data_IF_057612461295
#
_entry.id   IF_057612461295
#
_cell.length_a   1.000
_cell.length_b   1.000
_cell.length_c   1.000
_cell.angle_alpha   90.00
_cell.angle_beta   90.00
_cell.angle_gamma   90.00
#
_symmetry.space_group_name_H-M   'P 1'
#
loop_
_entity.id
_entity.type
_entity.pdbx_description
1 polymer ?
#
# COMPACT_ATOMS: atom_id res chain seq x y z
N UNK A 1 -46.22 35.20 -65.69
CA UNK A 1 -44.46 35.53 -65.06
C UNK A 1 -44.85 35.74 -63.96
N UNK A 2 -44.89 34.49 -62.79
CA UNK A 2 -43.35 34.34 -62.12
C UNK A 2 -43.16 33.38 -62.06
N UNK A 3 -43.88 31.93 -62.59
CA UNK A 3 -43.62 30.67 -62.32
C UNK A 3 -41.98 30.18 -62.64
N UNK A 4 -41.16 31.25 -62.42
CA UNK A 4 -39.65 30.62 -62.87
C UNK A 4 -38.34 30.89 -61.96
N UNK A 5 -38.95 31.41 -60.95
CA UNK A 5 -37.90 31.83 -59.81
C UNK A 5 -37.91 30.97 -58.29
N UNK A 6 -39.18 29.92 -58.75
CA UNK A 6 -38.92 29.20 -57.34
C UNK A 6 -38.10 27.48 -57.78
N UNK A 7 -38.09 27.76 -58.83
CA UNK A 7 -37.32 26.13 -59.36
C UNK A 7 -35.71 26.07 -58.90
N UNK A 8 -35.36 27.31 -58.68
CA UNK A 8 -33.59 27.53 -58.89
C UNK A 8 -33.35 27.57 -57.98
N UNK A 9 -33.87 27.43 -56.77
CA UNK A 9 -33.30 27.27 -55.24
C UNK A 9 -33.50 26.14 -54.99
N UNK A 10 -34.59 25.04 -55.54
CA UNK A 10 -34.14 23.34 -54.80
C UNK A 10 -32.92 22.96 -55.63
N UNK A 11 -32.50 23.38 -57.08
CA UNK A 11 -31.90 22.71 -57.28
C UNK A 11 -30.20 22.78 -57.10
N UNK A 12 -30.30 23.69 -56.32
CA UNK A 12 -28.79 24.02 -55.84
C UNK A 12 -28.39 23.25 -54.75
N UNK A 13 -29.01 22.51 -54.13
CA UNK A 13 -28.53 21.55 -52.48
C UNK A 13 -28.14 20.38 -53.14
N UNK A 14 -28.23 20.00 -54.20
CA UNK A 14 -27.84 18.68 -54.67
C UNK A 14 -26.29 18.65 -55.23
N UNK A 15 -25.24 19.41 -54.96
CA UNK A 15 -24.02 19.24 -55.45
C UNK A 15 -22.88 19.59 -55.16
N UNK A 16 -23.03 18.87 -53.08
CA UNK A 16 -21.98 19.31 -52.22
C UNK A 16 -21.75 17.61 -51.48
N UNK A 17 -21.99 16.77 -52.51
CA UNK A 17 -21.11 15.62 -51.89
C UNK A 17 -19.47 15.89 -52.29
N UNK A 18 -18.92 16.55 -51.23
CA UNK A 18 -17.52 16.52 -50.58
C UNK A 18 -17.16 15.45 -50.39
N UNK A 19 -17.31 14.08 -50.71
CA UNK A 19 -16.67 12.87 -50.33
C UNK A 19 -14.92 13.30 -49.54
N UNK A 20 -15.38 13.73 -48.12
CA UNK A 20 -14.16 13.94 -47.66
C UNK A 20 -13.54 12.04 -46.96
N UNK A 21 -12.48 11.64 -47.89
CA UNK A 21 -12.05 10.58 -47.11
C UNK A 21 -12.12 10.53 -45.56
N UNK A 22 -12.61 10.31 -44.67
CA UNK A 22 -12.40 10.28 -43.10
C UNK A 22 -10.86 9.10 -43.35
N UNK A 23 -9.96 10.00 -43.10
CA UNK A 23 -8.81 9.51 -42.54
C UNK A 23 -8.97 9.47 -40.97
N UNK A 24 -9.34 7.57 -40.78
CA UNK A 24 -9.38 7.14 -39.64
C UNK A 24 -7.78 7.15 -39.25
N UNK A 25 -7.35 8.71 -38.85
CA UNK A 25 -6.02 8.19 -38.14
C UNK A 25 -6.31 7.88 -36.50
N UNK A 26 -5.92 6.31 -36.66
CA UNK A 26 -6.47 5.63 -35.51
C UNK A 26 -4.96 5.91 -34.72
N UNK A 27 -5.31 6.96 -33.51
CA UNK A 27 -4.02 7.34 -32.71
C UNK A 27 -3.87 6.00 -32.36
N UNK A 28 -2.90 5.41 -32.61
CA UNK A 28 -2.36 4.29 -32.06
C UNK A 28 -1.16 4.91 -31.46
N UNK A 29 -1.63 5.47 -29.89
CA UNK A 29 -0.42 5.70 -29.10
C UNK A 29 -0.40 4.35 -28.25
N UNK A 30 0.97 3.69 -28.68
CA UNK A 30 1.52 2.42 -28.11
C UNK A 30 1.51 2.76 -26.42
N UNK A 31 0.13 2.06 -26.09
CA UNK A 31 0.30 1.62 -24.43
C UNK A 31 1.48 1.13 -24.07
N UNK A 32 2.40 2.28 -23.24
CA UNK A 32 3.66 2.37 -22.18
C UNK A 32 2.56 0.75 -21.40
N UNK A 33 3.38 -0.38 -21.22
CA UNK A 33 2.54 -1.78 -20.20
C UNK A 33 2.69 -0.22 -19.20
N UNK A 34 1.43 -0.66 -18.28
CA UNK A 34 1.47 0.51 -17.10
C UNK A 34 1.99 -0.81 -15.78
N UNK A 35 3.13 -0.27 -15.81
CA UNK A 35 3.29 -1.64 -14.54
C UNK A 35 2.28 -1.20 -13.26
N UNK A 36 2.35 -2.32 -12.88
CA UNK A 36 1.21 -2.75 -11.79
C UNK A 36 1.61 -1.86 -10.75
N UNK A 37 1.08 -0.77 -9.89
CA UNK A 37 1.16 0.20 -8.67
C UNK A 37 1.57 -0.97 -7.79
N UNK A 38 3.05 -1.28 -6.95
CA UNK A 38 3.01 -1.61 -6.50
C UNK A 38 2.53 -1.35 -5.06
N UNK A 39 2.13 -2.31 -3.64
CA UNK A 39 1.54 -2.26 -2.48
C UNK A 39 2.61 -2.51 -1.79
N UNK A 40 3.19 -1.36 -0.42
CA UNK A 40 3.94 -1.21 0.17
C UNK A 40 3.86 -1.16 1.72
N UNK A 41 4.32 -2.28 2.89
CA UNK A 41 4.29 -1.68 3.93
C UNK A 41 5.48 -1.22 4.77
N UNK A 42 5.19 -0.51 5.46
CA UNK A 42 6.71 -0.04 5.91
C UNK A 42 6.39 0.20 7.64
N UNK A 43 7.32 0.16 8.26
CA UNK A 43 7.62 0.38 9.93
C UNK A 43 8.92 0.67 10.62
N UNK A 44 8.88 0.40 11.78
CA UNK A 44 9.96 0.42 12.84
C UNK A 44 9.48 -0.43 13.69
N UNK A 45 10.53 -1.87 13.89
CA UNK A 45 10.20 -2.67 15.23
C UNK A 45 11.50 -2.44 16.15
N UNK A 46 11.23 -2.30 17.74
CA UNK A 46 11.65 -1.49 18.53
C UNK A 46 11.81 -2.68 19.63
N UNK A 47 12.65 -2.49 20.79
CA UNK A 47 12.66 -2.88 21.62
C UNK A 47 12.07 -1.96 22.80
N UNK A 48 11.10 -2.06 23.50
CA UNK A 48 10.89 -1.58 24.68
C UNK A 48 11.72 -1.44 25.81
N UNK A 49 11.61 0.40 26.72
CA UNK A 49 13.06 0.66 27.73
C UNK A 49 12.04 -0.22 28.93
N UNK A 50 13.04 -1.01 29.94
CA UNK A 50 12.19 -1.57 31.32
C UNK A 50 11.60 -0.17 31.98
N UNK A 51 11.99 0.99 31.77
CA UNK A 51 11.38 2.21 32.55
C UNK A 51 9.97 2.23 32.04
N UNK A 52 9.90 1.41 31.01
CA UNK A 52 8.05 1.32 30.09
C UNK A 52 7.55 0.62 30.40
N UNK A 53 7.85 -1.17 31.32
CA UNK A 53 7.65 -1.88 31.04
C UNK A 53 6.06 -2.26 31.59
N UNK A 54 5.72 -2.45 30.23
CA UNK A 54 3.75 -2.73 30.57
C UNK A 54 3.12 -1.52 30.12
N UNK A 55 3.55 -0.29 29.64
CA UNK A 55 3.05 0.68 29.23
C UNK A 55 2.92 0.50 27.93
N UNK A 56 2.32 0.99 26.82
CA UNK A 56 2.22 1.52 25.95
C UNK A 56 3.27 2.67 25.24
N UNK A 57 4.13 3.08 25.94
CA UNK A 57 5.18 4.12 25.53
C UNK A 57 6.72 3.33 25.17
N UNK A 58 7.21 3.68 23.72
CA UNK A 58 8.14 3.58 23.09
C UNK A 58 9.33 4.27 23.83
N UNK A 59 9.49 5.37 24.80
CA UNK A 59 9.90 6.60 24.79
C UNK A 59 11.39 5.78 25.51
N UNK A 60 12.73 6.05 25.26
CA UNK A 60 13.92 4.74 25.54
C UNK A 60 14.24 3.98 24.77
N UNK A 61 12.75 3.55 23.77
CA UNK A 61 13.07 2.35 23.03
C UNK A 61 13.97 2.49 21.86
N UNK A 62 14.89 0.90 21.80
CA UNK A 62 15.56 0.37 20.73
C UNK A 62 15.13 -0.01 19.71
N UNK A 63 15.70 0.28 18.22
CA UNK A 63 15.44 -0.07 17.11
C UNK A 63 16.29 -1.76 16.97
N UNK A 64 15.18 -2.66 16.81
CA UNK A 64 15.82 -4.30 16.84
C UNK A 64 16.04 -4.54 14.87
N UNK A 65 17.05 -4.61 15.31
CA UNK A 65 17.92 -5.86 13.44
C UNK A 65 17.55 -6.77 13.61
N UNK A 66 16.76 -7.55 12.09
CA UNK A 66 16.42 -8.49 11.96
C UNK A 66 15.58 -9.23 12.58
N UNK A 67 14.32 -7.98 12.96
CA UNK A 67 13.29 -8.49 13.67
C UNK A 67 12.16 -8.88 12.28
N UNK A 68 12.02 -9.80 12.77
CA UNK A 68 10.70 -10.69 11.98
C UNK A 68 9.57 -10.38 12.09
N UNK A 69 8.61 -9.77 11.81
CA UNK A 69 7.29 -9.15 11.08
C UNK A 69 6.33 -10.35 10.18
N UNK A 70 5.09 -10.12 10.35
CA UNK A 70 4.44 -10.66 9.16
C UNK A 70 3.26 -9.36 8.89
N UNK A 71 2.75 -9.59 7.45
CA UNK A 71 2.02 -9.04 7.10
C UNK A 71 0.63 -9.88 6.75
N UNK A 72 -0.11 -9.88 7.02
CA UNK A 72 -1.64 -10.75 6.30
C UNK A 72 -2.86 -9.91 6.42
N UNK A 73 -3.19 -9.56 4.82
CA UNK A 73 -4.52 -9.58 4.33
C UNK A 73 -5.78 -10.14 4.17
N UNK A 74 -6.60 -10.04 4.84
CA UNK A 74 -8.09 -10.84 4.48
C UNK A 74 -8.51 -9.82 4.00
N UNK A 75 -9.69 -10.68 3.13
CA UNK A 75 -10.90 -10.05 2.28
C UNK A 75 -11.56 -9.51 2.71
N UNK A 76 -12.70 -9.17 1.65
CA UNK A 76 -14.02 -8.89 2.98
C UNK A 76 -14.69 -9.85 3.56
N UNK A 77 -14.88 -11.38 2.86
CA UNK A 77 -14.97 -12.50 3.44
C UNK A 77 -14.58 -12.50 4.36
N UNK A 78 -13.44 -12.73 5.18
CA UNK A 78 -12.56 -12.79 6.32
C UNK A 78 -11.40 -13.73 5.98
N UNK A 79 -11.30 -14.02 4.74
CA UNK A 79 -10.69 -15.08 4.26
C UNK A 79 -9.31 -14.77 3.95
N UNK A 80 -8.33 -14.84 4.38
CA UNK A 80 -6.70 -14.80 4.30
C UNK A 80 -6.45 -14.55 2.50
N UNK A 81 -5.87 -13.54 2.08
CA UNK A 81 -5.77 -13.20 0.79
C UNK A 81 -4.76 -13.17 0.43
N UNK A 82 -3.84 -12.72 1.49
CA UNK A 82 -2.48 -12.72 1.70
C UNK A 82 -1.64 -12.41 3.20
N UNK A 83 -0.34 -13.40 2.93
CA UNK A 83 0.21 -13.42 4.13
C UNK A 83 1.84 -13.71 3.87
N UNK A 84 2.81 -13.14 4.39
CA UNK A 84 4.10 -12.61 4.15
C UNK A 84 4.91 -12.53 5.16
N UNK A 85 6.04 -13.63 5.57
CA UNK A 85 7.35 -12.42 6.88
C UNK A 85 8.03 -12.00 6.44
N UNK A 86 8.11 -10.98 7.25
CA UNK A 86 9.44 -9.74 6.37
C UNK A 86 9.99 -9.89 7.58
N UNK A 87 11.61 -9.72 7.19
CA UNK A 87 13.11 -9.28 8.09
C UNK A 87 13.04 -7.92 7.86
N UNK A 88 13.30 -7.06 9.26
CA UNK A 88 14.13 -5.42 9.28
C UNK A 88 14.99 -5.14 9.51
N UNK A 89 15.55 -4.52 8.55
CA UNK A 89 16.89 -4.00 8.83
C UNK A 89 18.00 -3.76 9.74
N UNK A 90 18.85 -3.33 9.72
CA UNK A 90 19.79 -3.04 10.79
C UNK A 90 19.25 -1.97 11.91
N UNK A 91 18.41 -1.19 11.35
CA UNK A 91 17.82 -0.21 11.90
C UNK A 91 16.46 -0.59 12.27
N UNK A 92 15.98 -1.66 12.75
CA UNK A 92 14.66 -2.30 13.11
C UNK A 92 13.94 -1.92 11.98
N UNK A 93 14.37 -1.26 10.91
CA UNK A 93 13.13 -0.69 9.88
C UNK A 93 12.52 -1.90 8.34
N UNK A 94 11.44 -1.87 8.55
CA UNK A 94 11.06 -3.05 7.54
C UNK A 94 10.31 -2.34 6.18
N UNK A 95 10.56 -2.89 5.10
CA UNK A 95 9.63 -2.39 3.86
C UNK A 95 9.48 -3.29 3.05
N UNK A 96 8.07 -3.78 3.45
CA UNK A 96 7.52 -5.12 2.69
C UNK A 96 6.95 -5.12 2.05
N UNK A 97 7.33 -4.90 0.23
CA UNK A 97 6.64 -5.61 -0.60
C UNK A 97 5.91 -6.57 -0.48
N UNK A 98 4.48 -6.17 -1.06
CA UNK A 98 3.34 -7.40 -1.00
C UNK A 98 3.40 -8.09 -2.21
N UNK A 99 4.09 -8.57 -2.88
CA UNK A 99 4.60 -9.37 -4.48
C UNK A 99 3.47 -10.25 -4.38
N UNK A 100 2.68 -9.95 -5.34
CA UNK A 100 1.71 -11.46 -5.52
C UNK A 100 0.23 -10.83 -4.78
N UNK A 101 0.23 -9.81 -4.25
CA UNK A 101 -0.88 -9.25 -3.33
C UNK A 101 -1.86 -8.58 -4.26
N UNK A 102 -3.41 -8.76 -4.25
CA UNK A 102 -4.12 -8.88 -5.24
C UNK A 102 -5.61 -8.25 -4.49
N UNK A 103 -6.16 -7.56 -5.10
CA UNK A 103 -7.22 -6.54 -4.83
C UNK A 103 -8.15 -7.20 -6.03
N UNK A 104 -9.05 -8.19 -5.40
CA UNK A 104 -10.23 -8.50 -6.07
C UNK A 104 -11.43 -7.70 -6.10
N UNK A 105 -11.78 -7.03 -4.95
CA UNK A 105 -12.57 -5.84 -4.82
C UNK A 105 -11.88 -4.34 -4.23
N UNK A 106 -11.79 -3.18 -5.59
CA UNK A 106 -10.95 -2.70 -4.53
C UNK A 106 -11.45 -1.58 -3.57
N UNK A 107 -12.56 -1.65 -3.39
CA UNK A 107 -13.43 -1.19 -2.26
C UNK A 107 -13.27 -1.67 -1.06
N UNK A 108 -13.45 -2.86 -1.36
CA UNK A 108 -14.07 -3.91 0.28
C UNK A 108 -12.58 -4.59 0.82
N UNK A 109 -11.43 -5.08 -0.19
CA UNK A 109 -10.19 -5.29 -0.02
C UNK A 109 -8.83 -4.78 0.04
N UNK A 110 -9.34 -3.25 -0.08
CA UNK A 110 -8.54 -2.44 0.40
C UNK A 110 -7.46 -2.81 0.81
N UNK A 111 -6.30 -2.05 1.32
CA UNK A 111 -4.82 -2.69 1.97
C UNK A 111 -5.27 -1.80 3.35
N UNK A 112 -5.86 -0.90 3.40
CA UNK A 112 -5.88 -0.18 4.52
C UNK A 112 -7.42 -1.04 6.03
N UNK A 113 -8.28 -1.43 5.22
CA UNK A 113 -9.39 -2.32 5.75
C UNK A 113 -8.56 -3.94 5.65
N UNK A 114 -8.12 -4.21 4.87
CA UNK A 114 -7.58 -6.02 4.84
C UNK A 114 -6.56 -6.26 5.49
N UNK A 115 -5.36 -5.29 5.66
CA UNK A 115 -3.99 -5.73 6.06
C UNK A 115 -4.05 -5.25 7.45
N UNK A 116 -3.39 -6.20 7.79
CA UNK A 116 -2.43 -5.95 9.06
C UNK A 116 -1.13 -5.90 9.39
N UNK A 117 -0.11 -5.62 9.96
CA UNK A 117 1.41 -6.25 10.72
C UNK A 117 1.29 -6.67 12.22
N UNK A 118 1.80 -8.24 12.00
CA UNK A 118 2.06 -8.66 13.09
C UNK A 118 3.96 -8.88 13.94
N UNK A 119 4.08 -8.85 15.05
CA UNK A 119 5.27 -9.59 15.21
C UNK A 119 5.12 -11.14 15.30
N UNK A 120 6.61 -11.34 14.96
CA UNK A 120 7.00 -13.05 14.68
C UNK A 120 7.83 -13.41 14.98
N UNK A 121 9.31 -12.34 15.44
CA UNK A 121 9.87 -12.83 16.19
C UNK A 121 11.08 -11.73 16.48
N UNK A 122 11.52 -11.65 17.23
CA UNK A 122 12.96 -10.83 17.68
C UNK A 122 14.34 -11.68 18.13
N UNK A 123 14.98 -11.68 16.94
CA UNK A 123 16.87 -11.89 17.22
C UNK A 123 17.40 -11.70 18.70
N UNK A 124 16.96 -11.12 19.54
CA UNK A 124 17.31 -10.60 20.45
C UNK A 124 16.29 -11.39 21.48
N UNK A 125 17.58 -12.18 22.60
CA UNK A 125 16.55 -13.16 23.32
C UNK A 125 16.77 -12.47 24.64
N UNK A 126 16.83 -10.71 24.75
CA UNK A 126 17.24 -10.62 26.06
C UNK A 126 15.93 -9.32 25.80
N UNK A 127 15.10 -9.57 24.43
CA UNK A 127 13.99 -8.49 24.10
C UNK A 127 12.76 -9.48 22.98
N UNK A 128 12.75 -9.97 23.43
CA UNK A 128 11.65 -11.34 22.71
C UNK A 128 10.00 -11.89 23.18
N UNK A 129 9.66 -10.96 24.50
CA UNK A 129 8.35 -10.95 24.89
C UNK A 129 7.63 -9.60 23.43
N UNK A 130 6.60 -10.75 23.27
CA UNK A 130 5.80 -10.16 22.58
C UNK A 130 4.95 -9.36 22.98
N UNK A 131 4.47 -7.89 22.48
CA UNK A 131 3.63 -7.20 23.42
C UNK A 131 2.38 -6.94 22.32
N UNK A 132 1.66 -6.20 22.66
CA UNK A 132 0.60 -5.09 22.18
C UNK A 132 0.35 -3.99 21.58
N UNK A 133 1.76 -3.09 22.41
CA UNK A 133 2.41 -2.17 21.97
C UNK A 133 1.98 -1.80 20.45
N UNK A 134 0.89 -0.55 20.17
CA UNK A 134 0.60 -0.60 18.97
C UNK A 134 0.34 -1.65 18.27
N UNK A 135 -0.77 -2.23 19.09
CA UNK A 135 -1.78 -3.59 18.11
C UNK A 135 -0.55 -4.68 17.54
N UNK A 136 0.99 -4.81 17.99
CA UNK A 136 1.84 -5.41 17.08
C UNK A 136 1.72 -6.80 17.60
N UNK A 137 0.77 -7.43 18.43
CA UNK A 137 0.40 -8.39 19.02
C UNK A 137 -0.88 -9.21 17.96
N UNK A 138 -1.78 -8.17 18.49
CA UNK A 138 -3.05 -8.67 18.05
C UNK A 138 -3.31 -7.98 16.00
N UNK A 139 -2.68 -7.07 15.56
CA UNK A 139 -2.61 -7.06 14.12
C UNK A 139 -2.68 -5.34 14.32
N UNK A 140 -1.58 -4.65 13.61
CA UNK A 140 -1.21 -3.09 13.63
C UNK A 140 -1.97 -2.90 12.39
N UNK A 141 -3.02 -1.54 12.34
CA UNK A 141 -3.89 -1.41 11.39
C UNK A 141 -2.50 -0.54 10.09
N UNK A 142 -2.76 -0.57 8.54
CA UNK A 142 -1.85 0.07 8.38
C UNK A 142 -2.64 1.65 8.57
N UNK A 143 -1.85 2.56 8.08
CA UNK A 143 -2.30 4.12 7.78
C UNK A 143 -1.67 4.77 6.47
N UNK A 144 -2.03 5.41 5.65
CA UNK A 144 -1.89 6.24 4.39
C UNK A 144 -1.16 7.66 4.78
N UNK A 145 -0.25 7.93 4.84
CA UNK A 145 0.57 9.04 4.79
C UNK A 145 0.87 9.73 4.06
N UNK A 146 0.03 9.15 2.68
CA UNK A 146 0.18 10.16 1.30
C UNK A 146 1.63 10.02 0.82
N UNK A 147 2.47 8.72 1.44
CA UNK A 147 3.45 8.10 0.66
C UNK A 147 3.87 7.28 -0.70
N UNK A 148 3.82 8.29 -1.92
CA UNK A 148 4.57 7.41 -3.04
C UNK A 148 5.72 7.13 -3.56
N UNK A 149 6.15 6.34 -3.92
CA UNK A 149 7.26 6.55 -4.63
C UNK A 149 7.64 6.14 -6.13
N UNK A 150 7.99 7.10 -7.06
CA UNK A 150 8.22 6.97 -8.16
C UNK A 150 9.60 7.22 -8.55
N UNK A 151 9.55 5.96 -9.45
CA UNK A 151 11.43 5.79 -10.15
C UNK A 151 11.10 5.19 -11.16
N UNK A 152 12.41 5.22 -12.36
CA UNK A 152 12.45 5.21 -13.51
C UNK A 152 11.07 4.28 -14.21
N UNK A 153 11.16 2.86 -13.25
CA UNK A 153 10.32 1.59 -13.28
C UNK A 153 10.34 0.98 -12.29
N UNK A 154 9.64 2.40 -11.37
CA UNK A 154 9.20 2.02 -10.08
C UNK A 154 8.03 2.54 -9.30
N UNK A 155 6.59 2.09 -9.26
CA UNK A 155 5.90 2.75 -8.58
C UNK A 155 5.20 2.13 -7.27
N UNK A 156 5.37 2.71 -6.68
CA UNK A 156 4.15 1.96 -4.96
C UNK A 156 3.66 3.10 -4.25
N UNK A 157 2.93 2.95 -3.51
CA UNK A 157 1.80 3.17 -2.52
C UNK A 157 2.33 2.74 -1.34
N UNK A 158 2.91 3.37 -0.32
CA UNK A 158 3.92 3.21 0.93
C UNK A 158 2.40 3.37 1.95
N UNK A 159 2.25 2.34 3.02
CA UNK A 159 1.39 2.23 3.93
C UNK A 159 2.43 1.80 5.36
N UNK A 160 1.85 3.08 6.52
CA UNK A 160 2.79 3.03 7.54
C UNK A 160 1.97 1.90 8.54
N UNK A 161 2.38 0.94 9.04
CA UNK A 161 2.26 0.78 10.47
C UNK A 161 3.27 0.28 11.92
N UNK A 162 2.88 0.51 12.72
CA UNK A 162 3.34 0.73 13.64
C UNK A 162 4.16 2.14 14.32
N UNK A 163 5.13 2.10 14.66
CA UNK A 163 5.91 1.50 15.22
C UNK A 163 5.29 0.44 16.19
N UNK A 164 6.45 -0.86 16.16
CA UNK A 164 5.66 -1.64 16.77
C UNK A 164 6.82 -2.34 18.01
N UNK A 165 7.05 -3.45 19.34
CA UNK A 165 7.40 -3.01 19.84
C UNK A 165 7.52 -4.47 20.34
N UNK A 166 8.70 -5.50 20.69
CA UNK A 166 8.72 -6.08 21.69
C UNK A 166 8.84 -5.85 23.05
N UNK A 167 9.63 -6.70 24.39
CA UNK A 167 9.71 -5.80 25.51
C UNK A 167 10.61 -6.86 25.83
N UNK A 168 11.57 -6.46 26.88
CA UNK A 168 12.70 -7.35 27.75
C UNK A 168 12.15 -8.83 28.39
N UNK A 169 12.49 -9.52 28.35
CA UNK A 169 12.35 -10.86 28.85
C UNK A 169 12.16 -10.94 30.67
N UNK A 170 13.38 -9.59 31.34
CA UNK A 170 13.52 -9.64 32.28
C UNK A 170 13.79 -8.00 32.62
N UNK A 171 13.20 -7.71 33.45
CA UNK A 171 13.55 -6.03 33.33
C UNK A 171 14.04 -5.68 35.22
N UNK A 172 15.47 -5.88 35.50
CA UNK A 172 15.44 -5.71 37.05
C UNK A 172 15.05 -4.76 37.89
N UNK A 173 14.47 -4.70 38.70
CA UNK A 173 13.35 -3.86 39.59
C UNK A 173 14.99 -2.80 40.45
N UNK A 174 14.85 -1.34 39.62
CA UNK A 174 15.90 -0.50 40.38
C UNK A 174 14.92 0.29 41.13
N UNK A 175 15.06 -0.63 42.63
CA UNK A 175 15.08 0.09 43.80
C UNK A 175 15.73 1.41 44.01
N UNK A 176 15.55 2.46 43.69
CA UNK A 176 16.02 4.32 43.74
C UNK A 176 15.52 4.04 45.52
#
# INVERSE_FOLDING_TARGET
MASRSFIIFISSLLLISLSFPSATASDYSPETPEQPEKVVVEGVVYCQSCDRYGTSSLAGAEPIPSAKISVICKNHKGQVSFYKSFVADVKGYFYAQLEGFKVAQHLLDHPLHGCKVKLVSSPLAKCSELTNVNYGLYGAPLRYEDKRLWGRNYEAVVYAAGPLAFRPSYCPTTHS
#
